data_IF_499650666091
#
_entry.id   IF_499650666091
#
_cell.length_a   1.000
_cell.length_b   1.000
_cell.length_c   1.000
_cell.angle_alpha   90.00
_cell.angle_beta   90.00
_cell.angle_gamma   90.00
#
_symmetry.space_group_name_H-M   'P 1'
#
loop_
_entity.id
_entity.type
_entity.pdbx_description
1 polymer ?
#
# COMPACT_ATOMS: atom_id res chain seq x y z
N UNK A 1 -4.03 -4.14 25.72
CA UNK A 1 -3.00 -3.00 26.02
C UNK A 1 -4.20 -1.77 26.33
N UNK A 2 -5.23 -1.70 26.12
CA UNK A 2 -6.27 -0.58 25.12
C UNK A 2 -7.64 -0.91 26.86
N UNK A 3 -7.28 -1.37 28.31
CA UNK A 3 -8.30 -1.34 28.68
C UNK A 3 -9.16 -0.05 29.73
N UNK A 4 -8.51 0.17 29.55
CA UNK A 4 -8.81 2.20 29.97
C UNK A 4 -9.41 2.90 29.32
N UNK A 5 -10.00 2.42 27.70
CA UNK A 5 -11.49 3.00 27.25
C UNK A 5 -12.32 2.13 27.85
N UNK A 6 -12.33 1.48 28.56
CA UNK A 6 -13.74 0.53 28.95
C UNK A 6 -14.22 1.46 29.86
N UNK A 7 -13.44 1.94 30.79
CA UNK A 7 -14.07 2.99 31.35
C UNK A 7 -15.22 4.54 31.05
N UNK A 8 -14.75 4.36 29.99
CA UNK A 8 -15.79 5.57 29.06
C UNK A 8 -17.03 5.28 28.33
N UNK A 9 -17.32 3.85 28.79
CA UNK A 9 -18.56 2.94 28.26
C UNK A 9 -19.80 2.81 29.56
N UNK A 10 -20.71 3.38 28.85
CA UNK A 10 -22.36 3.11 29.68
C UNK A 10 -23.06 1.69 28.51
N UNK A 11 -23.76 1.43 29.03
CA UNK A 11 -24.57 0.14 29.24
C UNK A 11 -26.12 0.98 28.24
N UNK A 12 -26.38 0.66 27.16
CA UNK A 12 -27.61 1.10 26.68
C UNK A 12 -28.28 -0.16 26.79
N UNK A 13 -28.87 -0.59 27.90
CA UNK A 13 -29.84 -1.99 27.61
C UNK A 13 -31.31 -1.33 26.74
N UNK A 14 -31.05 -2.05 25.55
CA UNK A 14 -32.67 -2.10 24.59
C UNK A 14 -33.60 -2.92 25.81
N UNK A 15 -34.08 -2.25 26.59
CA UNK A 15 -35.25 -2.46 26.89
C UNK A 15 -36.25 -1.43 27.30
N UNK A 16 -36.64 -0.83 25.47
CA UNK A 16 -37.88 -0.60 25.52
C UNK A 16 -39.21 -1.11 25.95
N UNK A 17 -39.70 -1.41 27.12
CA UNK A 17 -40.78 -2.03 26.92
C UNK A 17 -41.02 -1.77 28.01
N UNK A 18 -42.31 -0.24 28.39
CA UNK A 18 -42.95 -0.12 29.38
C UNK A 18 -42.54 0.36 30.81
N UNK A 19 -42.65 1.94 30.95
CA UNK A 19 -43.12 2.55 31.78
C UNK A 19 -43.41 4.03 31.97
N UNK A 20 -44.37 4.93 31.75
CA UNK A 20 -44.49 6.34 31.63
C UNK A 20 -44.11 6.75 33.15
N UNK A 21 -42.53 7.41 33.52
CA UNK A 21 -42.64 8.78 34.49
C UNK A 21 -41.76 10.06 33.56
N UNK A 22 -42.24 10.94 33.23
CA UNK A 22 -41.43 12.55 33.20
C UNK A 22 -40.15 12.50 34.13
N UNK A 23 -39.12 12.08 34.14
CA UNK A 23 -38.07 12.81 33.97
C UNK A 23 -37.62 13.52 32.92
N UNK A 24 -37.57 14.93 33.13
CA UNK A 24 -36.44 15.59 31.89
C UNK A 24 -35.70 14.91 31.21
N UNK A 25 -36.26 15.07 30.03
CA UNK A 25 -34.83 14.20 29.45
C UNK A 25 -34.08 15.16 28.85
N UNK A 26 -32.98 15.40 29.74
CA UNK A 26 -31.50 15.70 30.16
C UNK A 26 -30.59 15.22 28.41
N UNK A 27 -30.83 15.81 27.80
CA UNK A 27 -30.14 15.69 26.51
C UNK A 27 -28.77 16.11 26.66
N UNK A 28 -28.30 14.82 27.24
CA UNK A 28 -26.95 15.13 27.59
C UNK A 28 -26.36 14.55 26.39
N UNK A 29 -25.59 15.18 25.67
CA UNK A 29 -24.75 15.19 24.40
C UNK A 29 -24.49 13.68 23.98
N UNK A 30 -24.91 13.24 22.86
CA UNK A 30 -24.09 12.35 22.50
C UNK A 30 -22.24 12.21 22.60
N UNK A 31 -21.84 13.27 22.26
CA UNK A 31 -20.52 13.45 22.24
C UNK A 31 -20.29 13.25 23.39
N UNK A 32 -20.54 12.86 24.77
CA UNK A 32 -19.65 12.99 25.77
C UNK A 32 -20.00 11.47 26.91
N UNK A 33 -20.86 10.33 25.79
CA UNK A 33 -20.92 8.76 25.99
C UNK A 33 -20.75 7.92 24.79
N UNK A 34 -19.54 7.62 25.08
CA UNK A 34 -19.29 6.57 23.63
C UNK A 34 -20.01 5.23 24.23
N UNK A 35 -20.67 4.59 22.83
CA UNK A 35 -21.53 2.96 23.10
C UNK A 35 -20.00 2.24 23.18
N UNK A 36 -20.47 0.66 23.75
CA UNK A 36 -19.56 -0.33 23.89
C UNK A 36 -19.42 -0.60 22.28
N UNK A 37 -20.06 -0.36 21.59
CA UNK A 37 -19.95 -0.32 19.87
C UNK A 37 -18.65 0.40 19.81
N UNK A 38 -18.81 1.48 19.64
CA UNK A 38 -17.81 2.55 19.19
C UNK A 38 -16.31 2.68 20.40
N UNK A 39 -16.44 2.15 21.48
CA UNK A 39 -14.66 1.94 22.05
C UNK A 39 -14.62 0.43 21.23
N UNK A 40 -14.80 -0.43 21.07
CA UNK A 40 -14.67 -1.23 20.31
C UNK A 40 -14.16 -1.24 18.88
N UNK A 41 -15.15 -0.68 18.46
CA UNK A 41 -14.53 -0.12 16.91
C UNK A 41 -13.25 0.48 16.72
N UNK A 42 -13.02 1.69 17.88
CA UNK A 42 -11.96 2.84 17.88
C UNK A 42 -10.75 1.32 18.31
N UNK A 43 -11.10 0.41 19.60
CA UNK A 43 -10.07 -0.03 19.56
C UNK A 43 -9.32 -0.97 18.02
N UNK A 44 -10.51 -1.63 17.75
CA UNK A 44 -9.70 -2.65 16.18
C UNK A 44 -8.89 -1.02 15.29
N UNK A 45 -9.32 -0.68 15.26
CA UNK A 45 -9.06 0.66 14.16
C UNK A 45 -7.70 0.88 14.88
N UNK A 46 -7.45 1.05 16.64
CA UNK A 46 -5.73 1.50 16.61
C UNK A 46 -5.25 0.19 16.47
N UNK A 47 -5.59 -1.17 17.05
CA UNK A 47 -4.71 -2.34 16.49
C UNK A 47 -4.90 -2.52 15.20
N UNK A 48 -5.17 -2.03 13.94
CA UNK A 48 -4.92 -2.28 12.75
C UNK A 48 -3.86 -1.13 12.23
N UNK A 49 -3.54 -0.26 12.61
CA UNK A 49 -2.82 1.31 12.67
C UNK A 49 -1.25 0.34 12.24
N UNK A 50 -0.27 -0.43 12.65
CA UNK A 50 0.29 -0.41 12.54
C UNK A 50 0.79 -1.44 11.60
N UNK A 51 -0.27 -2.19 11.09
CA UNK A 51 -0.27 -3.00 9.94
C UNK A 51 -0.67 -2.26 8.59
N UNK A 52 -1.80 -1.01 8.82
CA UNK A 52 -1.84 -0.31 7.84
C UNK A 52 -0.99 0.42 7.65
N UNK A 53 0.16 1.24 8.25
CA UNK A 53 1.17 2.03 8.01
C UNK A 53 2.13 1.22 7.16
N UNK A 54 1.90 -0.24 7.25
CA UNK A 54 2.87 -0.58 6.58
C UNK A 54 1.96 -0.52 4.80
N UNK A 55 1.27 0.02 4.73
CA UNK A 55 0.89 0.33 3.62
C UNK A 55 1.08 2.04 2.40
N UNK A 56 1.62 2.45 3.47
CA UNK A 56 2.43 4.10 3.38
C UNK A 56 3.54 3.79 2.21
N UNK A 57 4.24 3.12 2.80
CA UNK A 57 5.75 2.79 1.55
C UNK A 57 4.87 2.40 -0.48
N UNK A 58 4.36 1.31 -0.53
CA UNK A 58 3.33 0.89 -1.42
C UNK A 58 2.84 2.43 -2.17
N UNK A 59 2.07 3.38 -1.37
CA UNK A 59 1.83 4.51 -1.71
C UNK A 59 2.73 5.57 -2.17
N UNK A 60 4.19 5.53 -1.76
CA UNK A 60 4.88 6.24 -1.62
C UNK A 60 5.59 5.34 -3.64
N UNK A 61 5.34 4.57 -3.90
CA UNK A 61 5.85 4.17 -5.09
C UNK A 61 4.51 4.33 -6.29
N UNK A 62 3.48 3.57 -6.29
CA UNK A 62 2.52 4.66 -6.83
C UNK A 62 2.30 5.93 -6.94
N UNK A 63 2.47 6.73 -5.78
CA UNK A 63 2.19 8.16 -6.10
C UNK A 63 3.38 8.78 -6.96
N UNK A 64 4.39 8.03 -7.68
CA UNK A 64 5.72 8.38 -8.06
C UNK A 64 5.53 8.24 -9.41
N UNK A 65 4.03 7.93 -10.37
CA UNK A 65 4.38 7.76 -11.63
C UNK A 65 5.29 8.60 -12.53
N UNK A 66 5.85 9.71 -11.75
CA UNK A 66 6.15 10.74 -13.35
C UNK A 66 7.51 10.12 -13.69
N UNK A 67 8.32 8.95 -12.53
CA UNK A 67 9.54 9.49 -13.09
C UNK A 67 9.74 7.98 -13.91
N UNK A 68 8.92 6.65 -14.06
CA UNK A 68 9.57 6.21 -15.27
C UNK A 68 8.90 6.69 -16.28
N UNK A 69 7.90 7.66 -16.30
CA UNK A 69 7.54 8.44 -17.57
C UNK A 69 8.56 8.95 -18.12
N UNK A 70 9.59 9.63 -17.10
CA UNK A 70 10.49 10.66 -17.52
C UNK A 70 11.66 9.50 -18.53
N UNK A 71 11.74 8.28 -17.81
CA UNK A 71 12.49 7.29 -18.35
C UNK A 71 12.25 6.97 -19.38
N UNK A 72 11.30 6.82 -19.94
CA UNK A 72 10.89 5.81 -21.01
C UNK A 72 10.73 7.59 -22.19
N UNK A 73 10.63 8.71 -21.57
CA UNK A 73 10.51 9.39 -22.46
C UNK A 73 12.19 10.14 -23.19
N UNK A 74 13.32 9.07 -22.81
CA UNK A 74 14.60 9.74 -22.97
C UNK A 74 15.49 7.68 -23.81
N UNK A 75 14.37 7.24 -24.10
CA UNK A 75 14.60 5.66 -24.42
C UNK A 75 13.77 5.72 -25.57
N UNK A 76 14.48 4.48 -26.80
CA UNK A 76 13.85 4.26 -27.64
C UNK A 76 12.56 3.53 -27.76
N UNK A 77 11.06 4.35 -27.91
CA UNK A 77 10.10 3.49 -27.81
C UNK A 77 9.20 3.37 -28.49
N UNK A 78 10.02 2.50 -30.05
CA UNK A 78 9.56 2.16 -31.19
C UNK A 78 9.87 0.67 -31.18
N UNK A 79 8.42 0.38 -31.85
CA UNK A 79 8.25 -1.09 -32.18
C UNK A 79 7.79 -1.39 -33.21
N UNK A 80 8.86 -1.70 -33.72
CA UNK A 80 8.56 -2.04 -35.41
C UNK A 80 8.25 -0.54 -36.24
N UNK A 81 7.03 -0.41 -36.35
CA UNK A 81 6.99 1.20 -37.32
C UNK A 81 6.12 1.83 -36.23
N UNK A 82 5.98 1.32 -35.21
CA UNK A 82 4.70 2.47 -34.32
C UNK A 82 5.37 2.52 -32.93
N UNK A 83 5.73 3.82 -32.60
CA UNK A 83 6.09 4.78 -31.62
C UNK A 83 5.49 4.97 -30.52
N UNK A 84 5.48 4.16 -29.70
CA UNK A 84 4.75 4.01 -28.31
C UNK A 84 4.44 4.56 -27.00
N UNK A 85 3.68 5.85 -26.65
CA UNK A 85 3.59 7.55 -26.24
C UNK A 85 4.39 6.81 -24.37
N UNK A 86 5.21 7.97 -24.16
CA UNK A 86 5.83 7.45 -22.93
C UNK A 86 5.19 7.42 -21.94
N UNK A 87 3.90 8.20 -21.08
CA UNK A 87 2.97 7.80 -20.69
C UNK A 87 2.04 6.76 -20.52
N UNK A 88 2.03 6.03 -21.80
CA UNK A 88 1.17 4.81 -21.96
C UNK A 88 1.84 3.42 -21.34
N UNK A 89 3.09 3.70 -21.04
CA UNK A 89 4.11 2.55 -20.71
C UNK A 89 3.25 2.08 -18.98
N UNK A 90 2.62 2.69 -18.15
CA UNK A 90 1.84 2.70 -16.90
C UNK A 90 1.32 1.07 -17.63
N UNK A 91 -0.04 0.94 -18.75
CA UNK A 91 -0.83 0.27 -18.94
C UNK A 91 -0.31 -1.56 -18.87
N UNK A 92 1.24 -1.16 -18.76
CA UNK A 92 1.41 -2.85 -19.13
C UNK A 92 1.59 -3.14 -17.40
N UNK A 93 1.29 -2.27 -16.21
CA UNK A 93 1.00 -2.61 -14.50
C UNK A 93 -0.13 -2.80 -14.75
N UNK A 94 -0.86 -1.80 -15.19
CA UNK A 94 -2.42 -2.40 -15.31
C UNK A 94 -3.13 -3.66 -15.54
N UNK A 95 -2.46 -4.13 -16.91
CA UNK A 95 -2.40 -5.33 -17.69
C UNK A 95 -1.83 -6.44 -17.15
N UNK A 96 -1.36 -6.34 -16.15
CA UNK A 96 0.13 -7.52 -15.15
C UNK A 96 -0.94 -7.44 -14.20
N UNK A 97 -1.84 -6.69 -13.53
CA UNK A 97 -2.58 -6.56 -12.62
C UNK A 97 -4.10 -7.24 -12.50
N UNK A 98 -4.58 -7.02 -13.57
CA UNK A 98 -5.89 -7.58 -14.23
C UNK A 98 -5.74 -9.08 -14.71
N UNK A 99 -4.28 -9.21 -14.98
CA UNK A 99 -4.10 -10.81 -15.80
C UNK A 99 -4.03 -11.17 -14.55
N UNK A 100 -3.26 -10.76 -13.54
CA UNK A 100 -2.98 -11.75 -12.43
C UNK A 100 -4.06 -12.11 -11.17
N UNK A 101 -5.12 -11.12 -11.44
CA UNK A 101 -6.46 -11.02 -10.36
C UNK A 101 -6.70 -12.01 -11.11
N UNK A 102 -7.24 -12.29 -12.83
CA UNK A 102 -8.00 -13.67 -13.71
C UNK A 102 -7.29 -14.96 -13.20
N UNK A 103 -6.09 -14.85 -13.02
CA UNK A 103 -5.12 -16.18 -12.93
C UNK A 103 -5.25 -16.71 -11.59
N UNK A 104 -5.63 -15.73 -10.56
CA UNK A 104 -5.60 -15.98 -9.33
C UNK A 104 -6.85 -16.65 -8.96
N UNK A 105 -8.18 -15.45 -9.55
CA UNK A 105 -9.54 -16.54 -8.90
C UNK A 105 -9.71 -17.37 -9.78
N UNK A 106 -9.54 -17.60 -10.98
CA UNK A 106 -9.84 -18.79 -12.09
C UNK A 106 -9.50 -20.03 -11.74
N UNK A 107 -7.58 -20.13 -11.52
CA UNK A 107 -6.59 -21.33 -11.48
C UNK A 107 -5.86 -21.34 -10.42
N UNK A 108 -5.67 -20.21 -9.51
CA UNK A 108 -5.26 -20.75 -8.19
C UNK A 108 -5.99 -20.91 -7.49
N UNK A 109 -7.04 -20.23 -6.80
CA UNK A 109 -7.38 -20.28 -5.71
C UNK A 109 -7.91 -21.79 -5.67
N UNK A 110 -8.22 -22.76 -6.62
CA UNK A 110 -8.45 -23.81 -6.37
C UNK A 110 -7.88 -24.99 -5.86
N UNK A 111 -6.47 -24.96 -6.81
CA UNK A 111 -5.21 -25.73 -5.91
C UNK A 111 -4.52 -25.13 -4.82
N UNK A 112 -4.20 -23.65 -4.70
CA UNK A 112 -4.16 -23.40 -3.58
C UNK A 112 -4.93 -23.30 -2.59
N UNK A 113 -6.46 -23.59 -2.33
CA UNK A 113 -7.02 -24.00 -0.96
C UNK A 113 -7.21 -25.30 -1.01
N UNK A 114 -6.72 -26.22 -1.97
CA UNK A 114 -6.18 -27.83 -1.32
C UNK A 114 -5.29 -27.92 -0.69
N UNK A 115 -3.86 -27.33 -1.27
CA UNK A 115 -2.75 -27.15 -0.69
C UNK A 115 -2.31 -26.62 0.59
N UNK A 116 -2.94 -25.63 0.74
CA UNK A 116 -2.77 -25.07 1.85
C UNK A 116 -4.06 -24.68 2.84
N UNK A 117 -5.04 -25.30 2.76
CA UNK A 117 -6.33 -25.60 3.31
C UNK A 117 -7.30 -24.26 3.78
N UNK A 118 -6.73 -23.23 3.34
CA UNK A 118 -7.40 -21.80 3.07
C UNK A 118 -8.46 -21.78 1.78
N UNK A 119 -9.95 -21.65 2.84
CA UNK A 119 -10.70 -21.77 1.15
C UNK A 119 -10.27 -20.19 0.55
N UNK A 120 -9.68 -19.45 0.52
CA UNK A 120 -8.97 -18.26 -0.53
C UNK A 120 -7.66 -18.32 -1.44
N UNK A 121 -6.83 -19.77 -0.77
CA UNK A 121 -5.93 -20.41 -1.12
C UNK A 121 -4.32 -19.52 -0.58
N UNK A 122 -4.32 -18.61 -0.59
CA UNK A 122 -2.64 -17.67 0.19
C UNK A 122 -4.04 -16.79 1.60
N UNK A 123 -3.51 -16.88 2.93
CA UNK A 123 -3.54 -15.97 3.66
C UNK A 123 -3.53 -14.60 3.29
N UNK A 124 -3.86 -13.86 3.99
CA UNK A 124 -4.15 -12.20 3.73
C UNK A 124 -2.76 -11.73 3.99
N UNK A 125 -1.98 -12.18 5.03
CA UNK A 125 -0.62 -11.75 5.55
C UNK A 125 0.26 -11.85 4.35
N UNK A 126 0.22 -13.06 3.98
CA UNK A 126 0.97 -14.31 3.03
C UNK A 126 0.80 -12.92 1.67
N UNK A 127 -0.43 -12.90 0.93
CA UNK A 127 -0.51 -12.04 0.09
C UNK A 127 0.04 -10.38 0.11
N UNK A 128 -0.22 -9.88 1.30
CA UNK A 128 0.27 -8.63 2.06
C UNK A 128 1.72 -8.29 1.83
N UNK A 129 2.19 -9.67 2.97
CA UNK A 129 3.73 -9.31 2.47
C UNK A 129 4.68 -9.98 1.15
N UNK A 130 3.75 -10.73 0.22
CA UNK A 130 4.42 -11.19 -1.11
C UNK A 130 4.71 -9.36 -1.90
N UNK A 131 3.08 -9.29 -1.70
CA UNK A 131 3.54 -7.94 -2.78
C UNK A 131 4.45 -6.50 -2.32
N UNK A 132 4.53 -6.51 -0.65
CA UNK A 132 5.84 -5.92 -0.04
C UNK A 132 6.93 -6.04 -1.04
N UNK A 133 7.04 -7.46 -0.94
CA UNK A 133 8.20 -7.63 -1.75
C UNK A 133 8.59 -7.86 -2.85
N UNK A 134 7.71 -8.24 -3.71
CA UNK A 134 7.41 -7.40 -5.04
C UNK A 134 7.79 -6.08 -5.14
N UNK A 135 6.95 -5.27 -4.59
CA UNK A 135 7.49 -4.02 -4.30
C UNK A 135 9.00 -3.11 -4.54
N UNK A 136 9.61 -4.11 -3.68
CA UNK A 136 11.21 -3.80 -3.24
C UNK A 136 11.93 -4.33 -4.38
N UNK A 137 11.62 -5.65 -4.74
CA UNK A 137 12.25 -6.09 -6.15
C UNK A 137 11.70 -5.85 -7.31
N UNK A 138 10.51 -4.77 -7.33
CA UNK A 138 10.42 -3.65 -8.99
C UNK A 138 11.20 -2.51 -8.49
N UNK A 139 11.44 -2.23 -7.53
CA UNK A 139 11.89 -0.92 -6.87
C UNK A 139 13.57 -1.10 -7.67
N UNK A 140 14.16 -2.34 -7.51
CA UNK A 140 15.76 -2.82 -7.15
C UNK A 140 16.10 -3.09 -9.30
N UNK A 141 15.09 -3.53 -9.67
CA UNK A 141 14.81 -3.78 -10.92
C UNK A 141 14.91 -2.26 -12.10
N UNK A 142 14.09 -1.39 -11.26
CA UNK A 142 14.46 -0.44 -11.79
C UNK A 142 15.36 0.30 -11.71
N UNK A 143 16.27 0.59 -10.67
CA UNK A 143 17.14 0.75 -10.04
C UNK A 143 18.77 0.05 -11.05
N UNK A 144 18.58 -1.02 -11.28
CA UNK A 144 19.51 -1.73 -12.09
C UNK A 144 18.99 -1.42 -13.84
N UNK A 145 17.84 -1.13 -14.11
CA UNK A 145 17.49 -0.75 -15.31
C UNK A 145 17.88 0.82 -15.73
N UNK A 146 17.97 1.72 -14.60
CA UNK A 146 18.28 3.32 -14.93
C UNK A 146 19.92 3.11 -14.91
N UNK A 147 20.75 2.58 -14.17
CA UNK A 147 22.00 2.22 -14.00
C UNK A 147 22.43 1.69 -15.38
N UNK A 148 22.08 0.97 -16.15
CA UNK A 148 22.00 0.70 -17.61
C UNK A 148 21.69 1.49 -18.64
N UNK A 149 20.74 2.29 -18.74
CA UNK A 149 20.00 3.67 -19.24
C UNK A 149 21.09 4.65 -19.37
N UNK A 150 21.49 4.93 -17.83
CA UNK A 150 22.52 5.89 -17.99
C UNK A 150 23.68 5.64 -18.27
N UNK A 151 24.37 4.44 -17.94
CA UNK A 151 25.48 4.01 -18.40
C UNK A 151 25.69 4.18 -20.16
N UNK A 152 24.73 4.01 -20.33
CA UNK A 152 24.34 4.01 -21.99
C UNK A 152 24.32 5.21 -23.09
N UNK A 153 23.93 6.15 -22.20
CA UNK A 153 23.53 7.77 -22.49
C UNK A 153 24.63 8.28 -21.87
N UNK A 154 25.83 8.11 -20.82
CA UNK A 154 26.80 8.68 -21.14
C UNK A 154 28.15 7.87 -22.25
N UNK A 155 28.15 6.98 -22.52
CA UNK A 155 28.77 6.19 -23.84
C UNK A 155 28.73 6.33 -25.16
N UNK A 156 27.42 7.27 -25.06
CA UNK A 156 26.70 7.83 -26.44
C UNK A 156 26.93 9.43 -26.28
N UNK A 157 27.59 10.06 -25.55
CA UNK A 157 27.83 11.56 -25.30
C UNK A 157 25.82 12.28 -25.15
N UNK A 158 25.64 11.58 -24.77
CA UNK A 158 24.18 11.96 -24.34
C UNK A 158 23.82 12.59 -22.68
N UNK A 159 25.03 12.78 -22.29
CA UNK A 159 24.87 13.44 -20.74
C UNK A 159 24.26 15.05 -20.52
N UNK A 160 24.46 15.87 -21.64
CA UNK A 160 23.61 16.81 -21.25
C UNK A 160 22.54 16.95 -22.17
N UNK A 161 22.75 16.11 -22.97
CA UNK A 161 20.83 16.39 -23.57
C UNK A 161 19.82 15.59 -22.40
N UNK A 162 19.20 16.43 -22.36
CA UNK A 162 17.47 16.16 -21.40
C UNK A 162 16.60 15.62 -22.85
N UNK A 163 15.58 15.35 -22.12
CA UNK A 163 14.41 14.72 -22.45
C UNK A 163 13.86 15.60 -23.84
N UNK A 164 13.91 17.04 -23.67
CA UNK A 164 13.50 17.99 -24.74
C UNK A 164 14.56 17.89 -25.96
N UNK A 165 15.50 17.16 -25.75
CA UNK A 165 16.57 17.68 -26.98
C UNK A 165 15.89 16.68 -28.27
N UNK A 166 15.33 15.79 -28.09
CA UNK A 166 14.60 14.95 -28.94
C UNK A 166 15.71 13.51 -29.49
N UNK A 167 16.60 13.58 -28.64
CA UNK A 167 17.61 12.46 -28.58
C UNK A 167 17.32 10.85 -27.63
N UNK A 168 17.06 10.41 -28.16
CA UNK A 168 16.99 9.04 -27.28
C UNK A 168 18.53 8.35 -27.42
N UNK A 169 18.52 7.63 -26.16
CA UNK A 169 19.68 6.76 -25.86
C UNK A 169 19.15 5.34 -26.78
N UNK A 170 19.89 4.88 -27.86
CA UNK A 170 19.42 3.62 -28.45
C UNK A 170 19.40 2.24 -27.01
N UNK A 171 18.79 2.73 -26.41
CA UNK A 171 17.68 1.32 -25.54
C UNK A 171 16.51 1.20 -25.56
N UNK A 172 15.97 0.20 -25.87
CA UNK A 172 14.58 -0.17 -25.87
C UNK A 172 13.74 0.18 -24.63
N UNK A 173 12.76 1.16 -24.69
CA UNK A 173 11.41 1.48 -23.67
C UNK A 173 10.93 0.19 -22.94
N UNK A 174 11.14 -1.22 -23.70
CA UNK A 174 10.77 -2.31 -23.27
C UNK A 174 11.53 -3.28 -22.46
N UNK A 175 12.68 -2.34 -22.07
CA UNK A 175 13.10 -2.77 -20.69
C UNK A 175 12.62 -2.36 -19.31
N UNK A 176 12.09 -1.13 -19.40
CA UNK A 176 10.90 -1.44 -18.62
C UNK A 176 9.37 -2.22 -18.00
N UNK A 177 9.12 -2.60 -18.97
CA UNK A 177 8.57 -4.11 -18.90
C UNK A 177 8.49 -4.66 -17.47
N UNK A 178 9.94 -5.12 -17.19
CA UNK A 178 10.28 -6.20 -15.93
C UNK A 178 9.47 -5.19 -14.63
N UNK A 179 9.95 -4.16 -14.33
CA UNK A 179 9.88 -3.38 -13.48
C UNK A 179 8.41 -2.68 -13.43
N UNK A 180 7.54 -2.77 -14.41
CA UNK A 180 5.98 -2.52 -14.55
C UNK A 180 4.98 -3.93 -14.17
N UNK A 181 5.68 -4.52 -14.67
CA UNK A 181 5.28 -6.20 -14.35
C UNK A 181 5.31 -6.21 -13.09
N UNK A 182 6.37 -5.96 -12.25
CA UNK A 182 6.65 -6.58 -10.62
C UNK A 182 5.39 -5.46 -9.80
N UNK A 183 5.40 -4.01 -10.43
CA UNK A 183 4.80 -2.88 -9.89
C UNK A 183 3.34 -3.17 -9.97
N UNK A 184 2.63 -3.92 -10.61
CA UNK A 184 1.28 -4.37 -11.25
C UNK A 184 1.06 -5.41 -10.49
N UNK A 185 1.50 -6.41 -10.26
CA UNK A 185 2.26 -8.07 -9.76
C UNK A 185 1.38 -7.32 -7.95
N UNK A 186 2.57 -6.50 -7.89
CA UNK A 186 3.23 -6.67 -6.23
C UNK A 186 1.49 -5.71 -5.53
N UNK A 187 1.10 -4.52 -6.68
CA UNK A 187 -0.12 -4.12 -6.24
C UNK A 187 -1.75 -5.34 -6.25
N UNK A 188 -1.48 -5.54 -7.02
CA UNK A 188 -2.63 -6.44 -7.06
C UNK A 188 -2.40 -7.75 -6.28
N UNK A 189 -1.50 -8.23 -5.56
CA UNK A 189 -1.21 -9.14 -4.22
C UNK A 189 -0.98 -8.20 -2.89
N UNK A 190 -0.59 -7.03 -3.01
CA UNK A 190 -0.35 -6.10 -1.11
C UNK A 190 -1.91 -4.92 -1.26
N UNK A 191 -2.42 -4.40 -2.09
CA UNK A 191 -3.76 -3.37 -2.03
C UNK A 191 -5.12 -4.30 -1.96
N UNK A 192 -5.25 -5.78 -2.58
CA UNK A 192 -6.28 -6.57 -2.55
C UNK A 192 -6.14 -7.45 -1.38
N UNK A 193 -5.08 -7.64 -0.84
CA UNK A 193 -4.64 -8.29 0.72
C UNK A 193 -5.11 -6.99 1.49
N UNK A 194 -4.66 -5.92 1.83
CA UNK A 194 -5.23 -5.02 2.29
C UNK A 194 -6.78 -4.23 2.39
N UNK A 195 -7.32 -4.52 1.60
CA UNK A 195 -8.92 -4.11 1.28
C UNK A 195 -9.62 -5.40 2.25
N UNK A 196 -9.08 -6.68 1.67
CA UNK A 196 -9.92 -7.72 2.23
C UNK A 196 -9.19 -8.37 3.58
N UNK A 197 -8.09 -7.04 3.94
CA UNK A 197 -7.92 -7.57 5.41
C UNK A 197 -8.84 -6.39 6.49
N UNK A 198 -8.89 -4.95 5.90
CA UNK A 198 -9.48 -4.52 6.60
C UNK A 198 -11.03 -4.73 6.34
N UNK A 199 -11.79 -5.37 6.02
CA UNK A 199 -13.26 -5.88 5.54
C UNK A 199 -12.97 -7.12 6.76
N UNK A 200 -12.31 -8.08 6.79
CA UNK A 200 -11.86 -8.87 7.68
C UNK A 200 -11.99 -8.49 9.24
N UNK A 201 -10.83 -7.68 9.38
CA UNK A 201 -11.19 -7.42 10.87
C UNK A 201 -12.26 -5.92 11.18
N UNK A 202 -12.60 -5.69 10.19
CA UNK A 202 -13.64 -4.07 10.31
C UNK A 202 -15.15 -5.40 10.50
N UNK A 203 -16.02 -4.52 11.27
CA UNK A 203 -17.43 -5.14 11.41
C UNK A 203 -17.59 -4.34 9.91
N UNK A 204 -19.73 -5.26 9.59
CA UNK A 204 -19.92 -4.40 8.07
C UNK A 204 -19.82 -3.08 8.50
N UNK A 205 -20.75 -2.45 9.67
CA UNK A 205 -20.40 -1.52 9.74
C UNK A 205 -19.39 -0.31 9.33
N UNK A 206 -18.71 -0.67 9.71
CA UNK A 206 -17.28 -0.33 9.96
C UNK A 206 -16.31 0.00 8.05
N UNK A 207 -17.25 -0.69 6.84
CA UNK A 207 -16.59 -0.69 5.77
C UNK A 207 -16.04 0.66 5.09
N UNK A 208 -16.80 1.76 5.19
CA UNK A 208 -16.07 2.73 4.55
C UNK A 208 -14.82 3.18 5.41
N UNK A 209 -14.73 2.97 6.90
CA UNK A 209 -13.49 3.14 7.52
C UNK A 209 -11.99 2.21 6.74
N UNK A 210 -12.26 1.18 6.33
CA UNK A 210 -11.54 0.30 5.77
C UNK A 210 -11.00 1.02 4.62
N UNK A 211 -11.81 1.57 3.77
CA UNK A 211 -11.47 2.08 2.29
C UNK A 211 -11.01 3.52 2.98
N UNK A 212 -11.74 3.88 3.56
CA UNK A 212 -10.89 5.74 3.86
C UNK A 212 -9.48 5.29 4.40
N UNK A 213 -8.85 4.41 4.93
CA UNK A 213 -7.82 3.88 6.05
C UNK A 213 -7.06 3.47 4.43
N UNK A 214 -7.62 3.00 3.28
CA UNK A 214 -6.64 2.57 2.15
C UNK A 214 -6.34 4.12 1.70
N UNK A 215 -7.32 4.90 1.47
CA UNK A 215 -7.31 6.29 0.60
C UNK A 215 -6.19 7.25 1.73
N UNK A 216 -6.37 6.97 2.62
CA UNK A 216 -5.33 7.97 3.65
C UNK A 216 -4.24 7.44 3.69
N UNK A 217 -3.47 5.93 3.12
CA UNK A 217 -2.10 4.91 3.29
C UNK A 217 -1.56 5.32 2.10
N UNK A 218 -2.28 5.52 1.09
CA UNK A 218 -2.14 6.08 -0.91
C UNK A 218 -1.71 7.53 -0.20
N UNK A 219 -2.50 8.73 0.30
CA UNK A 219 -2.73 10.47 0.28
C UNK A 219 -1.07 10.15 1.29
N UNK A 220 -0.78 9.61 2.12
CA UNK A 220 0.12 9.90 3.34
C UNK A 220 1.45 9.23 2.45
N UNK A 221 1.19 8.16 1.66
CA UNK A 221 2.54 7.76 0.48
C UNK A 221 3.05 8.93 -0.19
N UNK A 222 2.04 9.67 -1.12
CA UNK A 222 2.13 10.77 -1.63
C UNK A 222 2.91 11.77 -1.45
N UNK A 223 3.17 12.10 -0.02
CA UNK A 223 2.97 13.37 0.54
C UNK A 223 4.59 12.88 1.13
N UNK A 224 4.74 11.40 1.55
CA UNK A 224 6.05 11.01 2.16
C UNK A 224 6.89 10.84 0.65
N UNK A 225 6.51 10.22 -0.55
CA UNK A 225 7.62 10.52 -1.43
C UNK A 225 7.76 11.71 -2.09
N UNK A 226 7.13 12.95 -2.03
CA UNK A 226 7.77 14.09 -1.94
C UNK A 226 8.58 14.65 -1.44
N UNK A 227 8.63 14.32 -0.09
CA UNK A 227 9.04 14.18 1.19
C UNK A 227 10.70 13.84 0.57
N UNK A 228 11.07 12.34 1.04
CA UNK A 228 11.90 11.70 0.12
C UNK A 228 12.72 12.41 -0.79
N UNK A 229 12.01 13.04 -1.72
CA UNK A 229 12.31 13.70 -3.20
C UNK A 229 13.16 15.03 -2.39
N UNK A 230 12.72 15.88 -1.99
CA UNK A 230 13.10 16.68 -1.34
C UNK A 230 14.11 16.67 -0.05
N UNK A 231 13.92 15.78 0.59
CA UNK A 231 14.92 15.51 1.25
C UNK A 231 16.31 14.85 0.28
N UNK A 232 16.24 13.82 -0.25
CA UNK A 232 17.61 13.72 -1.14
C UNK A 232 18.08 14.69 -2.47
N UNK A 233 16.55 15.56 -2.38
CA UNK A 233 17.19 17.12 -3.23
C UNK A 233 18.33 17.59 -2.67
N UNK A 234 17.79 18.12 -1.20
CA UNK A 234 18.39 18.96 -0.39
C UNK A 234 19.96 18.17 0.43
N UNK A 235 19.85 17.04 0.36
CA UNK A 235 21.12 16.31 0.78
C UNK A 235 22.16 16.22 -0.08
N UNK A 236 21.49 15.82 -1.51
CA UNK A 236 22.60 15.87 -2.70
C UNK A 236 23.03 16.92 -3.42
N UNK A 237 22.09 17.93 -3.72
CA UNK A 237 22.47 19.17 -4.49
C UNK A 237 22.97 20.34 -3.32
N UNK A 238 24.14 20.18 -2.82
CA UNK A 238 24.63 20.88 -1.98
C UNK A 238 26.00 21.18 -2.55
N UNK A 239 26.40 22.37 -1.97
CA UNK A 239 28.24 22.86 -2.90
C UNK A 239 27.87 23.00 -4.46
N UNK A 240 27.17 23.44 -4.89
CA UNK A 240 27.06 23.93 -6.66
C UNK A 240 27.45 22.39 -7.39
N UNK A 241 27.38 20.67 -6.84
CA UNK A 241 26.90 19.95 -7.86
C UNK A 241 25.77 19.69 -8.19
N UNK A 242 25.10 18.86 -9.50
CA UNK A 242 23.92 18.78 -9.34
C UNK A 242 23.21 17.77 -8.50
N UNK A 243 22.29 18.29 -7.66
CA UNK A 243 21.85 16.83 -7.21
C UNK A 243 21.27 15.39 -7.88
N UNK A 244 20.82 14.48 -7.15
CA UNK A 244 20.95 13.47 -8.08
C UNK A 244 19.46 12.93 -8.76
N UNK A 245 18.14 13.92 -8.46
CA UNK A 245 17.15 14.20 -8.90
C UNK A 245 16.84 15.95 -9.87
N UNK A 246 17.62 15.74 -10.89
CA UNK A 246 17.70 17.25 -11.42
C UNK A 246 17.09 16.81 -12.81
N UNK A 247 16.25 17.78 -13.52
CA UNK A 247 15.40 17.57 -14.34
C UNK A 247 16.24 17.07 -15.63
N UNK A 248 17.20 16.99 -16.22
CA UNK A 248 18.21 16.39 -16.90
C UNK A 248 18.62 14.71 -16.30
N UNK A 249 17.49 14.28 -16.80
CA UNK A 249 17.96 12.40 -16.21
C UNK A 249 19.01 11.77 -16.81
N UNK A 250 19.88 12.47 -17.83
CA UNK A 250 21.07 11.78 -18.15
C UNK A 250 21.88 12.22 -16.56
N UNK A 251 21.83 13.34 -16.75
CA UNK A 251 23.03 13.79 -15.52
C UNK A 251 22.72 13.44 -14.40
N UNK A 252 21.66 13.38 -13.82
CA UNK A 252 20.95 12.55 -12.57
C UNK A 252 21.10 11.34 -12.29
N UNK A 253 21.45 10.94 -10.97
CA UNK A 253 21.38 9.62 -10.37
C UNK A 253 20.23 8.91 -9.94
N UNK A 254 19.04 9.14 -10.45
CA UNK A 254 17.90 8.27 -10.56
C UNK A 254 18.16 6.68 -9.81
N UNK A 255 19.51 5.84 -10.35
CA UNK A 255 19.68 4.81 -10.28
C UNK A 255 19.89 4.88 -8.56
N UNK A 256 20.66 5.78 -7.89
CA UNK A 256 20.22 5.97 -6.59
C UNK A 256 19.18 6.24 -5.93
N UNK A 257 17.92 7.16 -6.47
CA UNK A 257 17.06 7.21 -5.78
C UNK A 257 16.18 5.80 -5.29
N UNK A 258 16.00 4.78 -6.63
CA UNK A 258 15.62 3.51 -7.04
C UNK A 258 16.11 2.49 -6.28
N UNK A 259 17.21 3.27 -5.51
CA UNK A 259 18.61 1.91 -5.24
C UNK A 259 18.08 2.51 -3.33
N UNK A 260 17.35 3.49 -2.57
CA UNK A 260 17.12 4.22 -1.97
C UNK A 260 15.77 3.47 -1.40
N UNK A 261 14.59 3.66 -2.57
CA UNK A 261 14.03 3.29 -2.56
C UNK A 261 13.30 1.69 -2.29
N UNK A 262 14.25 0.71 -2.75
CA UNK A 262 14.25 -0.82 -2.92
C UNK A 262 15.16 -1.17 -1.30
N UNK A 263 16.07 -0.27 -0.60
CA UNK A 263 16.25 0.22 0.70
C UNK A 263 15.13 -0.01 1.96
N UNK A 264 14.23 0.95 1.73
CA UNK A 264 13.13 1.81 2.42
C UNK A 264 12.10 0.57 2.10
N UNK A 265 11.53 0.20 1.12
CA UNK A 265 10.88 -1.13 0.96
C UNK A 265 11.23 -2.70 1.26
N UNK A 266 12.52 -3.05 1.54
CA UNK A 266 13.04 -3.88 2.13
C UNK A 266 12.85 -3.69 3.70
N UNK A 267 13.55 -2.66 4.44
CA UNK A 267 13.15 -1.98 5.76
C UNK A 267 11.62 -2.29 6.00
N UNK A 268 10.37 -1.59 4.65
CA UNK A 268 8.99 -1.78 5.63
C UNK A 268 8.83 -3.08 5.49
N UNK A 269 9.21 -4.57 4.51
CA UNK A 269 9.04 -5.58 4.60
C UNK A 269 9.21 -6.43 6.11
N UNK A 270 10.70 -6.28 6.68
CA UNK A 270 10.98 -6.47 8.01
C UNK A 270 10.07 -5.75 8.77
N UNK A 271 9.55 -4.37 8.62
CA UNK A 271 8.51 -3.95 9.69
C UNK A 271 7.69 -5.17 9.39
N UNK A 272 6.77 -4.63 8.22
CA UNK A 272 5.02 -5.51 7.98
C UNK A 272 5.59 -7.13 8.99
N UNK A 273 6.91 -7.52 8.91
CA UNK A 273 6.72 -8.84 9.26
C UNK A 273 7.21 -8.61 10.93
N UNK A 274 7.21 -7.99 11.79
CA UNK A 274 7.38 -7.31 13.38
C UNK A 274 6.33 -6.87 13.60
N UNK A 275 5.33 -5.98 12.53
CA UNK A 275 3.96 -5.73 13.06
C UNK A 275 3.08 -7.40 13.03
N UNK A 276 3.39 -8.13 12.05
CA UNK A 276 2.28 -9.06 12.09
C UNK A 276 3.15 -10.08 13.45
N UNK A 277 4.14 -10.04 13.68
CA UNK A 277 4.11 -10.89 14.94
C UNK A 277 3.78 -10.00 15.93
N UNK A 278 4.15 -8.82 16.00
CA UNK A 278 2.42 -8.39 17.18
C UNK A 278 1.84 -8.82 17.43
N UNK A 279 0.95 -8.57 16.38
CA UNK A 279 -0.21 -8.35 16.26
C UNK A 279 -1.07 -9.67 16.22
N UNK A 280 -0.36 -11.00 16.30
CA UNK A 280 -0.73 -12.30 16.72
C UNK A 280 -1.70 -13.27 15.75
N UNK A 281 -2.04 -14.14 16.01
CA UNK A 281 -2.95 -15.05 14.63
C UNK A 281 -3.95 -14.24 14.02
N UNK A 282 -4.42 -14.25 12.82
CA UNK A 282 -5.60 -14.04 12.29
C UNK A 282 -6.90 -14.49 12.51
N UNK A 283 -7.33 -13.88 13.42
CA UNK A 283 -8.98 -14.59 13.84
C UNK A 283 -8.77 -14.32 14.89
N UNK A 284 -8.31 -14.25 16.16
CA UNK A 284 -8.06 -14.61 17.57
C UNK A 284 -8.90 -13.28 18.00
N UNK A 285 -8.96 -12.16 17.33
CA UNK A 285 -10.10 -10.74 17.83
C UNK A 285 -11.42 -11.13 17.19
N UNK A 286 -11.68 -12.36 16.39
CA UNK A 286 -13.49 -12.55 15.96
C UNK A 286 -13.37 -13.88 17.15
N UNK A 287 -12.65 -14.99 17.57
CA UNK A 287 -12.93 -15.76 18.29
C UNK A 287 -13.51 -15.24 20.19
N UNK A 288 -12.51 -14.33 20.30
CA UNK A 288 -12.59 -13.51 21.52
C UNK A 288 -14.08 -12.89 21.36
N UNK A 289 -14.36 -11.78 20.42
CA UNK A 289 -15.46 -10.81 20.54
C UNK A 289 -16.77 -12.11 20.44
N UNK A 290 -16.53 -13.20 19.47
CA UNK A 290 -17.79 -14.10 19.49
C UNK A 290 -17.76 -14.94 20.64
N UNK A 291 -16.72 -15.29 21.49
CA UNK A 291 -17.48 -15.58 22.94
C UNK A 291 -18.02 -14.40 24.01
N UNK A 292 -17.38 -13.20 23.25
CA UNK A 292 -17.86 -11.78 24.83
C UNK A 292 -19.50 -11.64 23.77
N UNK A 293 -19.40 -11.79 22.44
CA UNK A 293 -20.61 -12.03 22.44
C UNK A 293 -22.14 -13.09 22.95
N UNK A 294 -21.42 -14.36 23.03
CA UNK A 294 -22.07 -15.24 23.89
C UNK A 294 -22.14 -15.39 25.20
N UNK A 295 -21.34 -14.56 25.89
CA UNK A 295 -21.00 -14.51 27.19
C UNK A 295 -22.27 -13.02 27.55
N UNK A 296 -22.65 -12.05 26.87
CA UNK A 296 -23.30 -11.49 26.78
C UNK A 296 -24.97 -11.88 26.41
N UNK A 297 -24.73 -12.51 25.78
CA UNK A 297 -26.34 -13.05 25.42
C UNK A 297 -26.87 -13.88 26.23
N UNK A 298 -25.81 -15.10 26.70
CA UNK A 298 -26.01 -15.83 28.43
C UNK A 298 -26.58 -14.81 29.39
N UNK A 299 -26.08 -13.58 29.50
CA UNK A 299 -25.89 -12.52 30.92
C UNK A 299 -27.29 -11.79 30.73
N UNK A 300 -27.96 -11.55 29.48
CA UNK A 300 -29.38 -10.76 29.47
C UNK A 300 -29.98 -12.72 29.64
N UNK A 301 -29.82 -13.82 29.23
CA UNK A 301 -30.87 -14.96 29.70
C UNK A 301 -31.13 -15.76 30.93
N UNK A 302 -30.06 -15.10 31.67
CA UNK A 302 -30.10 -15.66 33.26
C UNK A 302 -30.69 -14.39 34.26
#
# INVERSE_FOLDING_TARGET
MLRYLNRACVFRTTNQGKEEEEEEEEVTPEWRLCTVQQVEDAKATVRVLPIWSTGIMPGVIIGQQMFPVLQATTMDRRVGRFEIPAASFGVFSILTLTVWVAVYDRALVRPLSRLTGHARGLTLRQRMGLGLALFAAAMAVAARTESARRAQAIAEGLRDFGPRSGRTVRMSAMRLLPQHCLTGLAEALNLIGQIEFYYAEFPKSMSSIGVSLLALGLGFGGVMGSAIVGIIGAATGRDGRDGWLVNNLNRGHYDYYYLVLTVLCAANVVYFLLCGWAYGEEGQNRAADAEDDEQQLKAIIT
#
